data_IF_859668700622
#
_entry.id   IF_859668700622
#
_cell.length_a   1.000
_cell.length_b   1.000
_cell.length_c   1.000
_cell.angle_alpha   90.00
_cell.angle_beta   90.00
_cell.angle_gamma   90.00
#
_symmetry.space_group_name_H-M   'P 1'
#
loop_
_entity.id
_entity.type
_entity.pdbx_description
1 polymer ?
#
# COMPACT_ATOMS: atom_id res chain seq x y z
N UNK A 1 -10.32 -33.36 -9.06
CA UNK A 1 -9.26 -32.43 -8.37
C UNK A 1 -8.22 -31.89 -8.48
N UNK A 2 -7.24 -32.62 -8.76
CA UNK A 2 -5.67 -32.28 -9.29
C UNK A 2 -5.09 -31.12 -10.55
N UNK A 3 -6.55 -31.18 -11.54
CA UNK A 3 -6.23 -30.60 -12.58
C UNK A 3 -6.63 -29.45 -11.99
N UNK A 4 -7.51 -28.90 -11.51
CA UNK A 4 -7.89 -27.55 -10.81
C UNK A 4 -6.49 -26.49 -9.90
N UNK A 5 -5.90 -27.46 -9.04
CA UNK A 5 -5.11 -27.13 -8.28
C UNK A 5 -3.81 -27.03 -9.01
N UNK A 6 -4.08 -27.86 -10.64
CA UNK A 6 -2.29 -27.31 -11.16
C UNK A 6 -2.92 -25.99 -11.96
N UNK A 7 -3.77 -25.45 -12.49
CA UNK A 7 -4.25 -24.54 -12.97
C UNK A 7 -4.48 -23.38 -11.87
N UNK A 8 -4.78 -23.30 -10.72
CA UNK A 8 -4.55 -22.38 -9.62
C UNK A 8 -2.99 -21.79 -9.68
N UNK A 9 -2.10 -23.03 -9.84
CA UNK A 9 -0.74 -22.72 -9.44
C UNK A 9 -0.18 -22.16 -10.66
N UNK A 10 -0.19 -22.48 -11.89
CA UNK A 10 0.38 -21.71 -12.92
C UNK A 10 -0.22 -20.62 -12.75
N UNK A 11 -1.69 -20.00 -12.70
CA UNK A 11 -2.04 -18.73 -12.85
C UNK A 11 -1.44 -18.08 -11.47
N UNK A 12 -1.22 -18.46 -10.39
CA UNK A 12 -0.04 -17.81 -9.31
C UNK A 12 0.87 -17.44 -9.42
N UNK A 13 1.34 -18.55 -10.29
CA UNK A 13 2.75 -18.33 -10.50
C UNK A 13 2.98 -17.25 -11.67
N UNK A 14 2.61 -17.03 -12.73
CA UNK A 14 2.27 -16.25 -13.74
C UNK A 14 2.04 -14.87 -13.35
N UNK A 15 0.68 -14.33 -12.20
CA UNK A 15 0.68 -13.24 -11.79
C UNK A 15 1.76 -12.80 -10.76
N UNK A 16 2.31 -13.83 -10.02
CA UNK A 16 3.96 -13.46 -9.31
C UNK A 16 4.82 -12.84 -9.88
N UNK A 17 4.90 -13.41 -10.90
CA UNK A 17 6.55 -13.19 -12.18
C UNK A 17 5.52 -11.60 -12.49
N UNK A 18 4.85 -11.65 -13.15
CA UNK A 18 4.37 -9.75 -13.20
C UNK A 18 4.23 -9.03 -12.26
N UNK A 19 3.87 -9.32 -11.11
CA UNK A 19 4.32 -8.49 -10.07
C UNK A 19 6.17 -8.07 -9.67
N UNK A 20 6.84 -9.27 -9.75
CA UNK A 20 8.34 -9.42 -9.40
C UNK A 20 8.66 -8.57 -10.45
N UNK A 21 7.70 -8.40 -11.64
CA UNK A 21 8.73 -7.25 -12.64
C UNK A 21 8.43 -5.96 -12.68
N UNK A 22 7.28 -5.73 -11.44
CA UNK A 22 7.06 -3.83 -11.08
C UNK A 22 8.00 -3.32 -10.47
N UNK A 23 8.29 -2.10 -11.30
CA UNK A 23 9.27 -0.85 -10.44
C UNK A 23 8.56 -0.78 -8.96
N UNK A 24 7.08 -0.44 -8.86
CA UNK A 24 6.23 -0.35 -7.86
C UNK A 24 6.53 -2.11 -6.30
N UNK A 25 6.92 -2.81 -6.67
CA UNK A 25 7.09 -4.11 -6.13
C UNK A 25 8.27 -3.59 -5.02
N UNK A 26 9.75 -3.14 -6.10
CA UNK A 26 11.08 -2.92 -5.56
C UNK A 26 10.89 -1.69 -4.57
N UNK A 27 10.22 -0.62 -4.82
CA UNK A 27 9.99 0.58 -4.33
C UNK A 27 9.32 0.56 -2.63
N UNK A 28 8.24 -0.43 -3.02
CA UNK A 28 7.72 -0.36 -1.31
C UNK A 28 8.40 -1.43 -0.49
N UNK A 29 9.25 -2.84 -0.97
CA UNK A 29 9.77 -3.70 -0.35
C UNK A 29 10.97 -2.98 -0.18
N UNK A 30 11.69 -2.30 -0.87
CA UNK A 30 12.59 -1.43 -0.52
C UNK A 30 12.69 -0.25 0.47
N UNK A 31 11.31 -0.04 0.89
CA UNK A 31 11.25 0.89 1.92
C UNK A 31 10.99 0.17 3.12
N UNK A 32 10.13 -1.09 3.27
CA UNK A 32 9.87 -2.01 4.36
C UNK A 32 11.84 -2.52 4.93
N UNK A 33 12.22 -2.61 3.78
CA UNK A 33 13.45 -3.06 4.27
C UNK A 33 15.07 -2.36 4.63
N UNK A 34 14.59 -0.87 4.50
CA UNK A 34 15.31 0.26 5.15
C UNK A 34 14.67 0.62 6.59
N UNK A 35 13.33 0.23 6.21
CA UNK A 35 12.67 0.18 7.55
C UNK A 35 13.25 -0.33 8.97
N UNK A 36 13.06 -1.60 8.45
CA UNK A 36 13.76 -2.82 9.45
C UNK A 36 14.96 -2.56 9.64
N UNK A 37 15.80 -2.16 8.81
CA UNK A 37 17.22 -2.10 9.09
C UNK A 37 17.79 -0.83 10.07
N UNK A 38 17.07 -0.02 9.84
CA UNK A 38 16.96 1.23 10.36
C UNK A 38 16.61 0.99 12.44
N UNK A 39 15.63 0.17 12.60
CA UNK A 39 15.10 -0.20 13.37
C UNK A 39 16.28 -1.30 14.49
N UNK A 40 16.76 -2.37 13.61
CA UNK A 40 17.86 -3.31 14.06
C UNK A 40 18.74 -2.26 14.43
N UNK A 41 19.32 -1.28 13.42
CA UNK A 41 20.90 -0.83 13.74
C UNK A 41 20.47 0.17 14.77
N UNK A 42 19.40 0.55 15.16
CA UNK A 42 19.07 1.66 16.06
C UNK A 42 19.20 0.96 17.35
N UNK A 43 18.77 -0.08 17.89
CA UNK A 43 18.26 -1.82 18.55
C UNK A 43 19.79 -2.12 18.84
N UNK A 44 20.71 -2.44 18.08
CA UNK A 44 22.09 -2.67 18.21
C UNK A 44 22.37 -1.83 18.65
N UNK A 45 22.83 -0.26 18.37
CA UNK A 45 23.57 0.62 19.28
C UNK A 45 23.09 0.92 20.41
N UNK A 46 21.70 0.92 20.65
CA UNK A 46 21.23 1.01 21.84
C UNK A 46 21.11 -0.03 23.03
N UNK A 47 21.68 -1.32 22.72
CA UNK A 47 22.00 -2.37 23.50
C UNK A 47 22.54 -2.27 24.42
N UNK A 48 22.08 -2.48 25.60
CA UNK A 48 23.08 -2.50 26.74
C UNK A 48 24.08 -4.04 27.03
N UNK A 49 23.18 -5.09 26.48
CA UNK A 49 23.73 -6.70 26.79
C UNK A 49 24.08 -6.84 25.41
N UNK A 50 25.59 -7.05 25.44
CA UNK A 50 26.54 -7.83 24.39
C UNK A 50 25.63 -9.36 23.54
N UNK A 51 25.53 -9.93 24.51
CA UNK A 51 25.11 -11.62 24.81
C UNK A 51 23.27 -11.92 23.64
N UNK A 52 22.85 -10.94 24.27
CA UNK A 52 21.12 -11.13 23.37
C UNK A 52 20.74 -9.88 22.90
N UNK A 53 21.95 -9.00 22.75
CA UNK A 53 21.85 -7.54 21.80
C UNK A 53 20.82 -7.75 20.38
N UNK A 54 21.82 -8.90 19.53
CA UNK A 54 21.50 -9.03 18.49
C UNK A 54 20.38 -9.84 17.96
N UNK A 55 19.55 -11.11 18.90
CA UNK A 55 18.60 -11.65 19.07
C UNK A 55 17.24 -10.34 20.09
N UNK A 56 17.73 -9.50 20.22
CA UNK A 56 16.53 -8.40 20.69
C UNK A 56 16.51 -7.53 19.47
N UNK A 57 17.39 -7.32 18.88
CA UNK A 57 17.45 -6.06 17.91
C UNK A 57 16.33 -6.71 16.46
N UNK A 58 16.80 -8.42 16.04
CA UNK A 58 16.02 -9.24 14.89
C UNK A 58 14.90 -8.99 15.67
N UNK A 59 14.82 -9.58 16.66
CA UNK A 59 12.85 -9.40 17.46
C UNK A 59 11.98 -8.19 17.44
N UNK A 60 12.93 -7.33 17.61
CA UNK A 60 12.13 -5.61 17.91
C UNK A 60 12.16 -5.30 16.33
N UNK A 61 12.96 -5.44 15.38
CA UNK A 61 12.74 -5.32 14.06
C UNK A 61 12.05 -5.53 13.34
N UNK A 62 11.82 -6.77 13.54
CA UNK A 62 11.05 -8.00 12.76
C UNK A 62 9.37 -7.58 13.31
N UNK A 63 9.30 -7.44 14.85
CA UNK A 63 7.78 -7.37 15.15
C UNK A 63 7.30 -6.02 14.73
N UNK A 64 8.30 -4.82 14.67
CA UNK A 64 7.88 -3.07 14.63
C UNK A 64 7.21 -3.52 12.58
N UNK A 65 7.97 -3.77 12.15
CA UNK A 65 7.82 -3.99 10.60
C UNK A 65 6.22 -5.04 10.11
N UNK A 66 6.57 -5.59 10.61
CA UNK A 66 5.86 -6.71 10.41
C UNK A 66 4.12 -5.84 11.05
N UNK A 67 3.91 -5.44 12.35
CA UNK A 67 2.76 -4.46 12.94
C UNK A 67 2.64 -3.51 11.55
N UNK A 68 3.69 -2.84 11.12
CA UNK A 68 2.96 -1.90 10.26
C UNK A 68 2.74 -1.88 9.06
N UNK A 69 2.99 -3.38 8.36
CA UNK A 69 2.85 -3.66 7.60
C UNK A 69 1.36 -4.23 7.21
N UNK A 70 1.25 -5.27 8.49
CA UNK A 70 -0.58 -5.74 8.97
C UNK A 70 -1.29 -4.10 9.07
N UNK A 71 -0.73 -3.31 9.62
CA UNK A 71 -1.96 -1.75 10.05
C UNK A 71 -1.92 -1.28 8.48
N UNK A 72 -0.91 -1.04 7.53
CA UNK A 72 -1.41 -0.81 6.51
C UNK A 72 -2.23 -1.94 5.36
N UNK A 73 -1.94 -3.42 5.96
CA UNK A 73 -3.30 -4.03 4.87
C UNK A 73 -4.50 -3.70 5.47
N UNK A 74 -4.55 -3.57 6.94
CA UNK A 74 -6.00 -3.13 7.16
C UNK A 74 -6.41 -1.74 7.01
N UNK A 75 -5.72 -1.39 6.93
CA UNK A 75 -6.82 0.20 5.66
C UNK A 75 -6.97 0.08 4.59
N UNK A 76 -6.18 -0.67 4.14
CA UNK A 76 -6.76 -1.39 2.46
C UNK A 76 -7.33 -2.12 2.09
N UNK A 77 -8.19 -3.06 3.34
CA UNK A 77 -8.87 -3.47 3.51
C UNK A 77 -10.19 -2.78 3.50
N UNK A 78 -10.53 -1.53 3.92
CA UNK A 78 -11.53 -1.11 4.17
C UNK A 78 -11.99 -0.76 5.75
N UNK A 79 -10.83 -1.38 6.70
CA UNK A 79 -11.38 -0.57 7.85
C UNK A 79 -11.77 0.78 8.27
N UNK A 80 -11.18 1.43 6.91
CA UNK A 80 -11.59 2.94 7.16
C UNK A 80 -12.52 3.81 6.50
N UNK A 81 -13.03 2.75 5.51
CA UNK A 81 -13.90 2.60 4.33
C UNK A 81 -14.91 4.12 4.52
N UNK A 82 -16.07 3.70 5.47
CA UNK A 82 -16.38 4.91 6.31
C UNK A 82 -15.84 6.38 6.44
N UNK A 83 -14.47 6.42 6.86
CA UNK A 83 -13.63 7.47 6.94
C UNK A 83 -13.26 7.95 6.23
N UNK A 84 -12.85 7.24 5.02
CA UNK A 84 -11.99 7.35 3.89
C UNK A 84 -13.52 8.13 2.80
N UNK A 85 -14.35 7.34 2.93
CA UNK A 85 -15.89 8.22 1.90
C UNK A 85 -16.50 9.46 2.67
N UNK A 86 -16.38 10.00 3.96
CA UNK A 86 -16.88 10.77 4.62
C UNK A 86 -15.77 12.12 4.16
N UNK A 87 -14.19 11.61 4.29
CA UNK A 87 -13.08 12.48 3.55
C UNK A 87 -13.51 13.00 1.91
N UNK A 88 -13.50 11.95 1.70
CA UNK A 88 -13.61 11.88 0.22
C UNK A 88 -15.14 12.55 -0.31
N UNK A 89 -15.84 12.52 0.17
CA UNK A 89 -17.40 13.45 0.31
C UNK A 89 -17.38 14.68 0.54
N UNK A 90 -16.67 15.44 1.62
CA UNK A 90 -15.92 16.67 2.46
C UNK A 90 -15.61 17.21 1.07
N UNK A 91 -13.90 16.66 0.58
CA UNK A 91 -13.09 16.98 -0.95
C UNK A 91 -14.00 17.27 -1.87
N UNK A 92 -14.90 16.52 -2.56
CA UNK A 92 -15.28 16.39 -3.18
C UNK A 92 -16.47 17.38 -3.36
N UNK A 93 -17.33 17.90 -2.45
CA UNK A 93 -18.12 18.60 -2.71
C UNK A 93 -17.50 20.23 -2.77
N UNK A 94 -16.41 20.58 -1.65
CA UNK A 94 -15.65 21.80 -1.61
C UNK A 94 -14.76 21.74 -3.34
N UNK A 95 -14.44 20.82 -4.06
CA UNK A 95 -13.84 20.74 -5.44
C UNK A 95 -15.12 21.43 -6.31
N UNK A 96 -16.26 20.61 -6.34
CA UNK A 96 -17.40 21.05 -6.79
C UNK A 96 -17.99 22.61 -6.88
N UNK A 97 -17.95 23.02 -5.33
CA UNK A 97 -18.34 24.22 -5.21
C UNK A 97 -17.09 25.27 -5.89
N UNK A 98 -15.76 24.59 -6.21
CA UNK A 98 -15.06 25.94 -6.55
C UNK A 98 -14.96 25.21 -8.27
N UNK A 99 -15.42 24.32 -8.49
CA UNK A 99 -15.83 24.27 -10.46
C UNK A 99 -16.89 25.52 -10.30
N UNK A 100 -17.83 25.20 -9.62
CA UNK A 100 -18.98 26.25 -9.76
C UNK A 100 -18.93 27.52 -9.94
N UNK A 101 -17.94 27.92 -9.02
CA UNK A 101 -17.52 29.18 -8.25
C UNK A 101 -16.67 30.11 -10.06
N UNK A 102 -16.11 28.78 -10.53
CA UNK A 102 -14.98 29.65 -11.37
C UNK A 102 -15.87 29.30 -12.66
N UNK A 103 -16.87 28.62 -12.96
CA UNK A 103 -18.05 28.54 -14.42
C UNK A 103 -18.89 29.56 -13.96
N UNK A 104 -19.22 29.92 -13.29
CA UNK A 104 -19.71 31.39 -12.97
C UNK A 104 -19.10 32.91 -13.61
N UNK A 105 -17.82 32.68 -13.85
CA UNK A 105 -17.03 34.01 -14.13
C UNK A 105 -17.04 33.94 -15.97
N UNK A 106 -17.28 32.58 -16.15
CA UNK A 106 -17.03 32.15 -17.71
C UNK A 106 -18.18 32.67 -18.78
N UNK A 107 -17.60 33.08 -20.13
CA UNK A 107 -18.58 33.28 -21.13
C UNK A 107 -19.15 31.87 -21.23
N UNK A 108 -20.08 32.09 -22.21
CA UNK A 108 -20.88 30.58 -22.21
C UNK A 108 -20.65 30.07 -22.99
N UNK A 109 -19.58 29.75 -23.97
CA UNK A 109 -18.53 28.94 -24.72
C UNK A 109 -17.98 28.19 -23.90
N UNK A 110 -16.84 29.02 -23.45
CA UNK A 110 -15.64 28.85 -21.94
C UNK A 110 -16.76 27.79 -21.07
N UNK A 111 -17.77 28.35 -20.49
CA UNK A 111 -18.23 27.74 -19.72
C UNK A 111 -18.73 26.06 -19.86
N UNK A 112 -19.43 26.10 -21.32
CA UNK A 112 -19.75 24.60 -21.93
C UNK A 112 -18.20 24.07 -22.01
N UNK A 113 -17.26 24.13 -22.92
CA UNK A 113 -15.63 23.79 -22.82
C UNK A 113 -15.17 23.17 -22.00
N UNK A 114 -15.33 24.29 -20.58
CA UNK A 114 -14.55 23.90 -18.83
C UNK A 114 -15.07 22.97 -18.24
N UNK A 115 -16.81 22.79 -18.55
CA UNK A 115 -17.24 21.53 -17.44
C UNK A 115 -17.36 19.80 -18.76
N UNK A 116 -17.06 19.97 -19.72
CA UNK A 116 -16.71 19.07 -20.66
C UNK A 116 -15.15 18.63 -20.61
N UNK A 117 -14.46 19.43 -20.23
CA UNK A 117 -13.11 18.58 -19.78
C UNK A 117 -13.00 18.95 -18.52
N UNK A 118 -14.04 19.16 -17.04
CA UNK A 118 -13.61 18.50 -15.89
C UNK A 118 -14.61 16.91 -15.80
N UNK A 119 -15.51 16.85 -16.86
CA UNK A 119 -16.05 15.69 -16.76
C UNK A 119 -15.72 14.61 -17.41
N UNK A 120 -14.58 15.00 -18.40
CA UNK A 120 -13.62 13.70 -18.78
C UNK A 120 -12.64 13.57 -17.93
N UNK A 121 -12.34 14.44 -17.17
CA UNK A 121 -11.32 14.25 -15.99
C UNK A 121 -11.37 13.41 -15.29
N UNK A 122 -12.73 13.58 -15.00
CA UNK A 122 -13.40 12.44 -13.83
C UNK A 122 -13.53 10.82 -14.29
N UNK A 123 -13.74 10.76 -15.41
CA UNK A 123 -14.38 9.16 -16.09
C UNK A 123 -12.80 9.25 -16.60
N UNK A 124 -12.20 9.42 -16.83
CA UNK A 124 -10.73 9.39 -16.84
C UNK A 124 -9.98 8.77 -15.09
N UNK A 125 -10.61 9.19 -14.48
CA UNK A 125 -10.44 8.99 -12.76
C UNK A 125 -10.45 7.66 -12.23
N UNK A 126 -11.94 7.54 -13.05
CA UNK A 126 -13.01 6.10 -12.23
C UNK A 126 -11.88 5.13 -12.97
N UNK A 127 -11.78 5.23 -14.37
CA UNK A 127 -11.25 4.25 -15.59
C UNK A 127 -9.88 3.83 -15.02
N UNK A 128 -9.25 4.05 -14.11
CA UNK A 128 -7.79 3.90 -13.68
C UNK A 128 -7.85 1.86 -12.75
N UNK A 129 -7.16 1.28 -13.24
CA UNK A 129 -7.25 0.04 -13.16
C UNK A 129 -6.48 -0.19 -11.65
N UNK A 130 -7.66 -1.23 -10.91
CA UNK A 130 -7.19 -1.01 -9.13
C UNK A 130 -5.73 -1.42 -8.91
N UNK A 131 -5.06 -0.95 -8.38
CA UNK A 131 -3.65 -1.46 -7.65
C UNK A 131 -3.53 -2.29 -7.47
N UNK A 132 -2.92 -3.41 -7.54
CA UNK A 132 -2.29 -4.83 -6.83
C UNK A 132 -2.26 -4.45 -5.71
N UNK A 133 -2.44 -5.11 -4.88
CA UNK A 133 -1.50 -5.41 -2.71
C UNK A 133 -0.85 -6.13 -3.34
N UNK A 134 -0.35 -6.51 -3.80
CA UNK A 134 1.15 -8.21 -3.72
C UNK A 134 2.11 -7.13 -3.07
N UNK A 135 2.50 -6.31 -3.79
CA UNK A 135 3.93 -6.15 -2.75
C UNK A 135 3.68 -6.32 -0.67
N UNK A 136 2.32 -5.74 -0.60
CA UNK A 136 2.00 -5.85 0.97
C UNK A 136 1.99 -7.62 1.17
N UNK A 137 1.10 -8.23 0.91
CA UNK A 137 1.43 -9.97 0.75
C UNK A 137 2.45 -10.22 1.07
N UNK A 138 3.56 -9.99 0.23
CA UNK A 138 5.02 -10.58 -0.30
C UNK A 138 5.44 -10.10 0.90
N UNK A 139 5.76 -8.53 1.36
CA UNK A 139 6.21 -8.25 2.79
C UNK A 139 5.92 -8.70 3.78
N UNK A 140 4.40 -9.24 4.29
CA UNK A 140 3.83 -9.85 5.39
C UNK A 140 4.39 -11.24 5.50
N UNK A 141 4.04 -11.75 4.08
CA UNK A 141 5.11 -13.53 4.55
C UNK A 141 6.49 -13.51 5.44
N UNK A 142 7.09 -12.65 4.13
CA UNK A 142 8.56 -11.96 4.82
C UNK A 142 8.61 -12.42 6.32
N UNK A 143 7.91 -11.01 6.67
CA UNK A 143 8.47 -10.81 7.74
C UNK A 143 7.72 -11.32 9.32
N UNK A 144 6.36 -12.38 8.66
CA UNK A 144 5.90 -13.69 9.38
C UNK A 144 7.07 -14.99 9.65
N UNK A 145 7.92 -15.52 8.61
CA UNK A 145 8.65 -15.80 8.29
C UNK A 145 9.98 -15.94 9.35
N UNK A 146 10.23 -14.63 9.25
CA UNK A 146 11.39 -14.59 10.08
C UNK A 146 10.94 -14.20 11.78
N UNK A 147 9.95 -13.74 11.75
CA UNK A 147 9.16 -14.12 13.03
C UNK A 147 8.93 -15.18 13.38
N UNK A 148 8.59 -15.79 12.81
CA UNK A 148 8.56 -17.95 12.94
C UNK A 148 9.80 -18.52 13.08
N UNK A 149 10.74 -18.13 12.47
CA UNK A 149 12.20 -18.49 12.45
C UNK A 149 12.76 -18.24 13.75
N UNK A 150 12.66 -16.92 14.42
CA UNK A 150 13.16 -16.10 15.92
C UNK A 150 12.52 -16.89 16.76
N UNK A 151 11.09 -17.30 16.85
CA UNK A 151 10.34 -18.19 17.90
C UNK A 151 10.74 -19.37 18.14
N UNK A 152 11.64 -19.90 16.82
CA UNK A 152 11.88 -21.36 17.39
C UNK A 152 13.21 -21.57 17.31
N UNK A 153 13.75 -20.57 17.49
CA UNK A 153 15.43 -20.74 18.24
C UNK A 153 15.86 -20.19 19.45
#
# INVERSE_FOLDING_TARGET
MRNKLNILWTHFKEQSLLNFTSIRFYVISSVYLVMYFSIFTYSVVTGKDDITKWNNAVTASGIVTFALVLFILLFKWGFLERTIEKMKSGINSSNKSRIEYRAKKMNETERRIFLENNKKKEIEKENKPTKSNYPFYFNLIIYSLSLILIAVV
#
